data_IF_432783231029
#
_entry.id   IF_432783231029
#
_cell.length_a   1.000
_cell.length_b   1.000
_cell.length_c   1.000
_cell.angle_alpha   90.00
_cell.angle_beta   90.00
_cell.angle_gamma   90.00
#
_symmetry.space_group_name_H-M   'P 1'
#
loop_
_entity.id
_entity.type
_entity.pdbx_description
1 polymer ?
#
# COMPACT_ATOMS: atom_id res chain seq x y z
N UNK A 1 23.81 55.53 -9.89
CA UNK A 1 22.47 54.73 -10.57
C UNK A 1 22.58 53.58 -9.46
N UNK A 2 21.78 53.16 -8.18
CA UNK A 2 21.71 52.47 -7.42
C UNK A 2 20.89 51.44 -8.18
N UNK A 3 20.70 49.37 -8.44
CA UNK A 3 19.79 49.15 -9.38
C UNK A 3 19.19 48.70 -8.33
N UNK A 4 17.85 48.57 -8.97
CA UNK A 4 16.39 48.18 -8.42
C UNK A 4 16.63 46.94 -8.38
N UNK A 5 16.60 46.09 -7.58
CA UNK A 5 16.55 44.79 -7.49
C UNK A 5 14.48 44.50 -7.45
N UNK A 6 14.39 43.52 -7.97
CA UNK A 6 12.61 43.16 -8.35
C UNK A 6 12.29 42.31 -7.20
N UNK A 7 11.67 41.96 -6.07
CA UNK A 7 10.78 41.17 -5.37
C UNK A 7 10.27 40.51 -6.18
N UNK A 8 10.93 39.12 -6.45
CA UNK A 8 9.96 37.73 -6.75
C UNK A 8 8.82 37.88 -6.05
N UNK A 9 7.69 37.68 -6.76
CA UNK A 9 6.34 36.72 -5.52
C UNK A 9 6.27 35.92 -5.60
N UNK A 10 5.95 35.11 -4.09
CA UNK A 10 5.85 33.97 -3.97
C UNK A 10 4.50 32.99 -4.69
N UNK A 11 4.65 32.11 -6.21
CA UNK A 11 3.89 31.86 -6.36
C UNK A 11 3.10 30.68 -5.40
N UNK A 12 1.81 30.63 -4.89
CA UNK A 12 1.76 29.13 -4.08
C UNK A 12 1.53 28.31 -4.83
N UNK A 13 1.63 26.97 -3.80
CA UNK A 13 1.89 25.94 -4.92
C UNK A 13 0.35 25.53 -4.89
N UNK A 14 0.17 24.41 -6.19
CA UNK A 14 -1.50 24.29 -6.78
C UNK A 14 -1.66 23.54 -5.44
N UNK A 15 -2.92 23.22 -4.52
CA UNK A 15 -3.81 22.45 -3.69
C UNK A 15 -4.07 21.27 -4.52
N UNK A 16 -3.71 20.08 -3.77
CA UNK A 16 -3.85 18.72 -3.71
C UNK A 16 -5.17 18.49 -4.09
N UNK A 17 -5.70 18.50 -5.11
CA UNK A 17 -6.99 17.96 -5.49
C UNK A 17 -7.10 16.48 -4.84
N UNK A 18 -7.56 16.06 -3.46
CA UNK A 18 -8.41 14.24 -3.28
C UNK A 18 -9.35 14.10 -4.04
N UNK A 19 -8.92 13.75 -5.32
CA UNK A 19 -9.71 12.34 -5.59
C UNK A 19 -10.05 11.22 -4.75
N UNK A 20 -11.52 11.51 -4.26
CA UNK A 20 -11.47 10.58 -3.49
C UNK A 20 -12.10 9.11 -4.45
N UNK A 21 -11.27 7.98 -4.74
CA UNK A 21 -11.48 6.49 -5.29
C UNK A 21 -11.52 5.88 -4.71
N UNK A 22 -12.87 6.20 -4.58
CA UNK A 22 -14.41 4.89 -4.00
C UNK A 22 -13.59 3.11 -4.52
N UNK A 23 -12.83 2.45 -3.69
CA UNK A 23 -13.03 1.08 -3.62
C UNK A 23 -13.48 0.52 -4.45
N UNK A 24 -13.81 0.05 -5.51
CA UNK A 24 -14.42 -1.16 -6.13
C UNK A 24 -13.80 -2.36 -6.64
N UNK A 25 -14.09 -3.23 -5.38
CA UNK A 25 -13.62 -4.94 -5.25
C UNK A 25 -14.28 -5.66 -6.46
N UNK A 26 -13.71 -5.60 -7.96
CA UNK A 26 -14.37 -6.46 -9.07
C UNK A 26 -13.89 -7.59 -8.90
N UNK A 27 -14.67 -8.62 -8.12
CA UNK A 27 -14.45 -10.06 -8.58
C UNK A 27 -14.56 -10.20 -9.71
N UNK A 28 -13.19 -10.58 -10.19
CA UNK A 28 -13.35 -11.42 -11.99
C UNK A 28 -12.10 -12.83 -11.35
N UNK A 29 -13.60 -13.51 -11.30
CA UNK A 29 -12.89 -14.86 -11.92
C UNK A 29 -12.93 -15.24 -13.43
N UNK A 30 -12.20 -15.39 -14.07
CA UNK A 30 -12.03 -15.76 -15.54
C UNK A 30 -11.14 -16.36 -16.31
N UNK A 31 -11.39 -17.66 -15.90
CA UNK A 31 -10.11 -18.82 -17.02
C UNK A 31 -11.03 -18.62 -18.83
N UNK A 32 -9.71 -18.57 -18.99
CA UNK A 32 -9.52 -18.84 -20.37
C UNK A 32 -9.94 -20.05 -20.90
N UNK A 33 -10.64 -20.66 -22.04
CA UNK A 33 -10.64 -21.40 -23.12
C UNK A 33 -11.44 -21.12 -24.03
N UNK A 34 -11.27 -21.39 -25.36
CA UNK A 34 -11.34 -20.68 -26.66
C UNK A 34 -12.53 -21.03 -27.52
N UNK A 35 -13.16 -19.60 -28.37
CA UNK A 35 -13.85 -20.12 -29.53
C UNK A 35 -15.13 -20.05 -29.75
N UNK A 36 -15.29 -18.76 -29.81
CA UNK A 36 -16.43 -18.82 -31.11
C UNK A 36 -17.19 -17.00 -31.42
N UNK A 37 -17.17 -16.76 -32.56
CA UNK A 37 -17.88 -15.73 -32.77
C UNK A 37 -18.21 -14.56 -32.86
N UNK A 38 -17.83 -13.51 -33.22
CA UNK A 38 -18.21 -11.84 -32.41
C UNK A 38 -19.81 -11.82 -32.90
N UNK A 39 -20.90 -12.13 -31.93
CA UNK A 39 -21.85 -11.04 -32.75
C UNK A 39 -21.71 -9.72 -31.94
N UNK A 40 -22.07 -8.98 -32.36
CA UNK A 40 -22.36 -7.40 -31.67
C UNK A 40 -23.72 -7.73 -31.44
N UNK A 41 -23.62 -7.38 -30.10
CA UNK A 41 -24.89 -7.22 -29.02
C UNK A 41 -24.55 -6.25 -28.61
N UNK A 42 -25.46 -4.88 -29.13
CA UNK A 42 -25.20 -3.83 -28.67
C UNK A 42 -26.15 -3.65 -27.87
N UNK A 43 -25.60 -4.23 -26.15
CA UNK A 43 -26.23 -3.73 -24.57
C UNK A 43 -27.45 -2.59 -24.54
N UNK A 44 -28.57 -2.78 -24.89
CA UNK A 44 -29.46 -1.86 -24.56
C UNK A 44 -28.94 -1.83 -23.04
N UNK A 45 -29.16 -0.37 -22.17
CA UNK A 45 -29.03 0.19 -21.23
C UNK A 45 -30.35 -0.37 -20.49
N UNK A 46 -30.42 -1.71 -19.28
CA UNK A 46 -31.17 -2.13 -18.88
C UNK A 46 -31.56 -1.11 -17.63
N UNK A 47 -32.31 -0.38 -17.49
CA UNK A 47 -33.28 0.44 -16.42
C UNK A 47 -33.93 -0.69 -16.33
N UNK A 48 -33.52 -1.88 -15.39
CA UNK A 48 -34.35 -2.39 -14.91
C UNK A 48 -34.36 -1.47 -13.15
N UNK A 49 -35.72 -1.85 -12.36
CA UNK A 49 -35.61 -1.23 -11.17
C UNK A 49 -34.97 -2.24 -10.20
N UNK A 50 -34.31 -0.94 -9.22
CA UNK A 50 -33.14 -1.69 -8.45
C UNK A 50 -34.09 -2.87 -7.17
N UNK A 51 -34.02 -3.97 -7.71
CA UNK A 51 -34.70 -5.56 -7.21
C UNK A 51 -34.42 -4.94 -5.07
N UNK A 52 -35.70 -4.32 -4.67
CA UNK A 52 -35.37 -4.17 -3.48
C UNK A 52 -34.73 -5.88 -2.74
N UNK A 53 -33.62 -5.51 -1.68
CA UNK A 53 -33.14 -7.06 -1.34
C UNK A 53 -34.25 -8.06 -0.76
N UNK A 54 -34.62 -8.80 -0.57
CA UNK A 54 -35.60 -10.23 0.42
C UNK A 54 -35.37 -9.43 1.70
N UNK A 55 -36.74 -9.26 2.30
CA UNK A 55 -37.01 -8.60 3.16
C UNK A 55 -36.47 -9.64 4.58
N UNK A 56 -36.22 -10.47 4.29
CA UNK A 56 -35.51 -11.83 5.10
C UNK A 56 -34.15 -11.98 5.03
N UNK A 57 -33.31 -10.89 4.66
CA UNK A 57 -31.75 -11.70 4.59
C UNK A 57 -31.70 -11.16 6.24
N UNK A 58 -31.48 -12.21 6.98
CA UNK A 58 -30.71 -12.62 8.20
C UNK A 58 -30.03 -11.25 8.58
N UNK A 59 -28.92 -10.64 7.66
CA UNK A 59 -27.44 -9.88 8.12
C UNK A 59 -28.04 -8.36 8.09
N UNK A 60 -29.30 -8.06 7.59
CA UNK A 60 -29.87 -7.18 7.44
C UNK A 60 -30.91 -6.50 9.19
N UNK A 61 -30.63 -7.75 9.74
CA UNK A 61 -31.13 -7.67 11.18
C UNK A 61 -29.84 -7.27 12.03
N UNK A 62 -28.88 -7.66 12.13
CA UNK A 62 -27.62 -6.84 12.53
C UNK A 62 -27.22 -6.05 12.89
N UNK A 63 -27.61 -5.36 11.52
CA UNK A 63 -27.43 -3.74 11.59
C UNK A 63 -28.32 -2.69 11.91
N UNK A 64 -29.63 -3.41 11.99
CA UNK A 64 -31.20 -2.33 12.93
C UNK A 64 -30.82 -2.79 13.96
N UNK A 65 -30.13 -3.02 14.42
CA UNK A 65 -30.59 -3.56 16.16
C UNK A 65 -31.21 -4.55 15.94
N UNK A 66 -31.23 -5.71 16.78
CA UNK A 66 -31.73 -6.88 16.67
C UNK A 66 -33.08 -6.86 17.29
N UNK A 67 -34.29 -7.99 17.04
CA UNK A 67 -35.79 -7.83 17.56
C UNK A 67 -35.79 -7.52 18.63
N UNK A 68 -34.74 -7.54 19.76
CA UNK A 68 -35.00 -6.98 20.87
C UNK A 68 -34.36 -5.32 21.00
N UNK A 69 -35.39 -4.00 21.08
CA UNK A 69 -35.18 -2.89 21.35
C UNK A 69 -33.88 -2.32 22.40
N UNK A 70 -32.90 -3.11 22.61
CA UNK A 70 -31.60 -2.92 23.51
C UNK A 70 -30.74 -1.63 22.62
N UNK A 71 -30.43 -0.41 23.13
CA UNK A 71 -29.95 0.15 22.66
C UNK A 71 -28.42 -0.53 22.39
N UNK A 72 -27.96 -0.42 21.42
CA UNK A 72 -26.37 -0.58 21.51
C UNK A 72 -25.58 0.25 22.80
N UNK A 73 -25.30 -0.26 23.24
CA UNK A 73 -24.78 0.18 24.63
C UNK A 73 -23.64 0.55 24.28
N UNK A 74 -23.14 1.25 25.28
CA UNK A 74 -21.53 2.48 25.14
C UNK A 74 -20.31 0.75 24.74
N UNK A 75 -19.35 1.34 23.44
CA UNK A 75 -18.73 0.43 23.06
C UNK A 75 -18.25 -0.32 23.76
N UNK A 76 -17.97 -1.87 24.34
CA UNK A 76 -17.12 -2.25 24.99
C UNK A 76 -16.05 -1.67 25.45
N UNK A 77 -15.64 -1.57 27.05
CA UNK A 77 -14.10 -1.40 27.18
C UNK A 77 -13.33 -2.32 26.68
N UNK A 78 -12.10 -1.96 26.48
CA UNK A 78 -10.98 -2.31 25.84
C UNK A 78 -9.63 -2.83 27.13
N UNK A 79 -10.21 -3.74 27.85
CA UNK A 79 -8.81 -4.03 28.88
C UNK A 79 -7.76 -4.70 28.73
N UNK A 80 -7.64 -4.52 27.68
CA UNK A 80 -6.48 -5.33 26.51
C UNK A 80 -6.08 -4.64 25.20
N UNK A 81 -4.96 -4.11 25.11
CA UNK A 81 -4.76 -3.63 23.83
C UNK A 81 -4.53 -4.79 23.11
N UNK A 82 -5.11 -4.16 21.60
CA UNK A 82 -5.35 -5.46 20.72
C UNK A 82 -4.03 -4.87 19.56
N UNK A 83 -2.83 -4.35 19.87
CA UNK A 83 -1.51 -4.42 18.84
C UNK A 83 -1.81 -5.95 17.94
N UNK A 84 -1.92 -7.19 18.85
CA UNK A 84 -2.19 -8.26 18.02
C UNK A 84 -3.45 -8.70 17.04
N UNK A 85 -3.82 -7.67 16.81
CA UNK A 85 -4.74 -7.90 15.49
C UNK A 85 -4.35 -6.61 14.59
N UNK A 86 -4.36 -5.61 15.02
CA UNK A 86 -3.56 -4.44 14.05
C UNK A 86 -2.57 -4.88 13.62
N UNK A 87 -2.21 -4.24 12.22
CA UNK A 87 -0.60 -4.31 11.52
C UNK A 87 0.23 -3.32 12.21
N UNK A 88 1.33 -3.63 12.63
CA UNK A 88 2.64 -2.67 13.54
C UNK A 88 2.42 -1.55 12.74
N UNK A 89 2.92 -1.35 11.61
CA UNK A 89 3.57 -0.17 10.59
C UNK A 89 3.05 0.02 9.03
N UNK A 90 2.50 0.81 9.13
CA UNK A 90 2.01 1.25 8.11
C UNK A 90 3.32 1.93 7.14
N UNK A 91 3.55 1.93 5.54
CA UNK A 91 4.67 2.54 4.89
C UNK A 91 4.04 3.00 3.54
N UNK A 92 4.71 4.17 2.97
CA UNK A 92 4.38 5.10 1.92
C UNK A 92 6.03 4.99 1.03
N UNK A 93 5.88 4.32 0.09
CA UNK A 93 7.34 4.40 -1.18
C UNK A 93 6.86 5.29 -2.27
N UNK A 94 7.67 6.94 -2.15
CA UNK A 94 7.45 7.62 -3.32
C UNK A 94 8.52 7.72 -4.45
N UNK A 95 8.51 7.25 -5.26
CA UNK A 95 9.72 6.99 -6.14
C UNK A 95 8.85 8.05 -7.81
N UNK A 96 9.78 8.88 -8.47
CA UNK A 96 9.79 9.92 -9.61
C UNK A 96 8.18 10.42 -8.91
N UNK A 97 7.12 11.05 -7.98
CA UNK A 97 6.00 11.30 -8.46
C UNK A 97 4.83 10.49 -7.86
N UNK A 98 5.42 9.27 -8.11
CA UNK A 98 4.37 7.95 -7.90
C UNK A 98 4.17 7.33 -6.22
N UNK A 99 3.47 7.35 -5.80
CA UNK A 99 3.40 6.55 -5.02
C UNK A 99 2.37 5.59 -4.26
N UNK A 100 3.15 4.62 -3.98
CA UNK A 100 2.62 3.33 -3.29
C UNK A 100 3.00 3.55 -1.40
N UNK A 101 1.41 2.44 -1.15
CA UNK A 101 1.32 2.78 0.63
C UNK A 101 1.24 1.30 0.57
N UNK A 102 1.45 1.08 1.87
CA UNK A 102 0.68 -0.63 2.44
C UNK A 102 1.22 -0.83 3.75
N UNK A 103 0.32 -1.49 4.71
CA UNK A 103 0.52 -2.07 6.14
C UNK A 103 1.59 -3.30 6.03
N UNK A 104 2.05 -3.36 7.24
CA UNK A 104 3.00 -4.99 7.14
C UNK A 104 2.12 -5.99 6.95
N UNK A 105 1.87 -6.98 6.37
CA UNK A 105 1.49 -7.95 6.36
C UNK A 105 1.75 -8.73 7.33
N UNK A 106 0.29 -9.26 8.30
CA UNK A 106 0.13 -10.03 9.16
C UNK A 106 -0.34 -12.03 8.95
N UNK A 107 -0.82 -12.13 7.94
CA UNK A 107 -1.08 -13.35 7.33
C UNK A 107 0.08 -14.37 7.50
N UNK A 108 -0.70 -15.50 7.92
CA UNK A 108 0.24 -16.54 8.32
C UNK A 108 0.72 -17.11 7.11
N UNK A 109 0.57 -16.73 5.67
CA UNK A 109 0.90 -17.25 4.43
C UNK A 109 1.97 -15.82 4.17
N UNK A 110 3.62 -16.18 3.92
CA UNK A 110 4.63 -15.16 3.45
C UNK A 110 3.76 -14.33 2.25
N UNK A 111 4.44 -13.20 2.28
CA UNK A 111 3.80 -12.10 0.85
C UNK A 111 4.72 -12.91 -0.37
N UNK A 112 4.32 -12.66 -1.47
CA UNK A 112 4.84 -13.10 -2.66
C UNK A 112 6.04 -11.72 -2.93
N UNK A 113 7.39 -12.33 -2.62
CA UNK A 113 7.93 -11.30 -3.30
C UNK A 113 8.79 -11.28 -4.43
N UNK A 114 9.24 -10.03 -5.22
CA UNK A 114 10.06 -10.21 -6.25
C UNK A 114 11.27 -10.90 -6.11
N UNK A 115 11.35 -11.62 -7.29
CA UNK A 115 12.96 -12.54 -6.68
C UNK A 115 14.15 -11.88 -6.31
N UNK A 116 14.47 -10.46 -6.57
CA UNK A 116 15.53 -9.67 -6.44
C UNK A 116 15.57 -9.19 -4.98
N UNK A 117 14.43 -9.74 -4.35
CA UNK A 117 14.15 -8.75 -3.03
C UNK A 117 14.18 -10.21 -2.27
N UNK A 118 13.65 -11.15 -2.58
CA UNK A 118 13.84 -12.64 -1.63
C UNK A 118 15.22 -12.98 -2.21
N UNK A 119 16.14 -13.42 -2.79
CA UNK A 119 17.22 -13.30 -3.37
C UNK A 119 17.88 -12.42 -1.90
N UNK A 120 17.79 -11.17 -1.89
CA UNK A 120 18.33 -10.43 -0.86
C UNK A 120 18.68 -10.44 0.21
N UNK A 121 17.09 -10.70 0.89
CA UNK A 121 16.81 -10.98 2.21
C UNK A 121 16.56 -12.84 2.58
N UNK A 122 17.35 -13.65 1.65
CA UNK A 122 17.71 -15.11 1.85
C UNK A 122 19.19 -15.18 2.37
N UNK A 123 20.20 -14.20 1.75
CA UNK A 123 21.42 -13.62 1.65
C UNK A 123 21.93 -13.18 2.88
N UNK A 124 20.83 -12.32 3.66
CA UNK A 124 21.04 -11.60 5.05
C UNK A 124 22.02 -12.37 5.87
N UNK A 125 23.22 -12.13 7.08
CA UNK A 125 23.67 -12.34 7.91
C UNK A 125 22.43 -12.76 8.81
N UNK A 126 22.46 -13.72 10.09
CA UNK A 126 21.87 -14.01 10.79
C UNK A 126 21.59 -13.13 11.97
N UNK A 127 22.35 -12.08 12.04
CA UNK A 127 22.26 -10.64 13.14
C UNK A 127 21.64 -9.52 12.49
N UNK A 128 21.58 -9.59 11.20
CA UNK A 128 20.41 -8.41 10.31
C UNK A 128 19.14 -9.09 10.10
N UNK A 129 18.64 -9.85 10.34
CA UNK A 129 17.38 -11.10 10.30
C UNK A 129 16.55 -10.73 11.69
N UNK A 130 15.66 -10.26 10.96
CA UNK A 130 14.38 -9.68 11.82
C UNK A 130 13.26 -11.03 12.12
N UNK A 131 12.56 -11.37 12.67
CA UNK A 131 11.62 -12.02 13.29
C UNK A 131 10.76 -12.58 12.16
N UNK A 132 10.62 -11.08 11.28
CA UNK A 132 9.10 -11.09 10.63
C UNK A 132 9.49 -10.29 9.21
N UNK A 133 10.91 -10.80 8.77
CA UNK A 133 11.82 -10.20 7.51
C UNK A 133 11.10 -11.09 6.50
N UNK A 134 10.58 -10.19 5.16
CA UNK A 134 9.85 -10.15 4.53
C UNK A 134 8.61 -9.53 4.22
N UNK A 135 8.16 -9.74 5.58
CA UNK A 135 6.69 -9.12 6.17
C UNK A 135 6.67 -7.55 6.41
N UNK A 136 7.74 -7.18 6.58
CA UNK A 136 7.72 -5.59 6.77
C UNK A 136 7.07 -4.80 5.44
N UNK A 137 6.41 -3.84 5.38
CA UNK A 137 5.53 -2.79 4.40
C UNK A 137 6.76 -2.13 3.70
N UNK A 138 7.88 -1.67 4.13
CA UNK A 138 8.77 -1.42 2.92
C UNK A 138 9.65 -2.50 2.29
N UNK A 139 10.00 -3.80 2.50
CA UNK A 139 9.89 -4.86 1.91
C UNK A 139 8.88 -5.08 0.24
N UNK A 140 7.33 -5.14 1.08
CA UNK A 140 6.57 -5.68 0.07
C UNK A 140 6.65 -4.14 -1.02
N UNK A 141 6.84 -2.89 -0.22
CA UNK A 141 6.63 -1.67 -1.39
C UNK A 141 7.66 -1.36 -2.20
N UNK A 142 9.13 -2.16 -1.92
CA UNK A 142 10.12 -2.66 -3.00
C UNK A 142 10.10 -3.14 -3.66
N UNK A 143 9.16 -4.52 -3.07
CA UNK A 143 9.12 -5.69 -3.93
C UNK A 143 7.52 -5.97 -5.27
N UNK A 144 6.80 -4.85 -5.06
CA UNK A 144 5.96 -4.52 -5.58
C UNK A 144 6.12 -3.46 -6.81
N UNK A 145 6.85 -2.33 -6.47
CA UNK A 145 7.65 -1.67 -7.71
C UNK A 145 8.11 -2.28 -8.41
N UNK A 146 9.36 -3.17 -7.76
CA UNK A 146 9.92 -3.52 -9.19
C UNK A 146 9.07 -4.86 -10.01
N UNK A 147 7.74 -5.62 -9.25
CA UNK A 147 7.07 -6.33 -10.34
C UNK A 147 6.39 -5.51 -11.19
N UNK A 148 6.06 -4.26 -10.63
CA UNK A 148 5.41 -3.63 -11.67
C UNK A 148 6.27 -2.70 -12.92
N UNK A 149 7.56 -2.23 -12.20
CA UNK A 149 8.94 -2.03 -13.43
C UNK A 149 8.45 -3.64 -14.45
N UNK A 150 9.12 -4.79 -14.09
CA UNK A 150 8.93 -5.76 -14.61
C UNK A 150 7.67 -6.11 -15.61
N UNK A 151 6.53 -5.55 -15.45
CA UNK A 151 5.42 -5.56 -16.00
C UNK A 151 5.25 -4.60 -16.98
N UNK A 152 6.01 -3.38 -16.75
CA UNK A 152 6.01 -2.23 -17.70
C UNK A 152 7.11 -2.66 -18.75
N UNK A 153 8.16 -3.47 -18.90
CA UNK A 153 8.75 -3.87 -19.84
C UNK A 153 8.67 -4.24 -21.08
N UNK A 154 9.03 -3.55 -21.74
CA UNK A 154 8.58 -4.43 -23.27
C UNK A 154 9.32 -5.40 -24.11
N UNK A 155 8.78 -6.79 -24.54
CA UNK A 155 9.41 -7.38 -25.89
C UNK A 155 10.60 -8.00 -25.35
N UNK A 156 11.46 -7.36 -25.75
CA UNK A 156 13.21 -7.74 -25.74
C UNK A 156 13.33 -8.19 -24.66
N UNK A 157 13.35 -6.70 -23.55
CA UNK A 157 13.44 -6.70 -22.33
C UNK A 157 12.93 -7.77 -21.55
N UNK A 158 11.68 -7.63 -21.67
CA UNK A 158 10.91 -9.03 -20.97
C UNK A 158 11.02 -10.03 -20.60
N UNK A 159 12.09 -10.81 -22.06
CA UNK A 159 12.68 -12.65 -21.58
C UNK A 159 13.63 -11.82 -20.60
N UNK A 160 14.13 -11.24 -20.44
CA UNK A 160 15.47 -11.35 -19.00
C UNK A 160 15.10 -10.85 -17.80
N UNK A 161 15.15 -11.73 -17.07
CA UNK A 161 14.76 -11.24 -15.93
C UNK A 161 15.40 -9.90 -15.51
N UNK A 162 14.66 -8.62 -14.58
CA UNK A 162 15.44 -7.43 -13.54
C UNK A 162 16.77 -8.10 -13.46
N UNK A 163 17.77 -7.07 -14.06
CA UNK A 163 19.11 -7.13 -13.46
C UNK A 163 19.02 -6.36 -11.70
N UNK A 164 19.99 -6.45 -11.26
CA UNK A 164 20.13 -5.62 -9.82
C UNK A 164 20.76 -4.35 -10.29
N UNK A 165 21.17 -3.61 -11.27
CA UNK A 165 21.62 -2.39 -11.80
C UNK A 165 19.86 -2.03 -12.27
N UNK A 166 19.49 -2.74 -13.54
CA UNK A 166 18.13 -2.18 -13.55
C UNK A 166 17.56 -1.80 -12.61
N UNK A 167 16.75 -2.75 -11.21
CA UNK A 167 16.40 -2.47 -10.03
C UNK A 167 17.43 -0.84 -9.22
N UNK A 168 17.98 -0.70 -9.17
CA UNK A 168 18.90 0.22 -8.49
C UNK A 168 18.41 1.67 -9.01
N UNK A 169 18.53 1.55 -10.67
CA UNK A 169 18.28 2.75 -11.35
C UNK A 169 16.65 3.33 -11.04
N UNK A 170 15.72 1.89 -11.56
CA UNK A 170 14.22 2.17 -11.27
C UNK A 170 13.78 2.85 -10.12
N UNK A 171 14.52 2.61 -8.64
CA UNK A 171 14.47 3.05 -7.35
C UNK A 171 15.27 4.32 -7.33
N UNK A 172 16.28 4.99 -8.29
CA UNK A 172 16.58 6.17 -8.16
C UNK A 172 15.95 7.13 -7.65
N UNK A 173 16.57 7.66 -6.43
CA UNK A 173 15.68 8.93 -5.56
C UNK A 173 14.15 8.60 -4.88
N UNK A 174 14.37 7.40 -5.52
CA UNK A 174 12.97 6.84 -4.14
C UNK A 174 13.49 6.66 -2.40
N UNK A 175 11.92 7.63 -2.16
CA UNK A 175 11.83 7.78 -0.51
C UNK A 175 10.95 6.48 0.07
N UNK A 176 11.30 6.19 1.07
CA UNK A 176 10.25 5.39 1.99
C UNK A 176 10.08 6.32 3.69
N UNK A 177 8.50 6.15 4.02
CA UNK A 177 8.33 6.69 5.06
C UNK A 177 7.46 5.79 5.72
N UNK A 178 7.34 5.49 7.15
CA UNK A 178 6.66 4.24 7.85
C UNK A 178 6.63 5.12 8.99
N UNK A 179 5.29 5.01 9.19
CA UNK A 179 4.51 5.15 10.64
C UNK A 179 3.74 4.05 11.47
N UNK A 180 3.88 3.91 12.74
CA UNK A 180 3.31 3.41 13.55
C UNK A 180 1.65 3.11 13.71
N UNK A 181 1.35 1.90 13.54
CA UNK A 181 -0.24 1.95 13.74
C UNK A 181 -0.39 1.29 14.97
N UNK A 182 -1.03 1.78 15.94
CA UNK A 182 -1.52 1.58 17.43
C UNK A 182 -2.93 1.47 17.43
N UNK A 183 -3.71 0.97 18.91
CA UNK A 183 -5.23 1.76 19.40
C UNK A 183 -5.46 3.18 19.30
N UNK A 184 -6.66 3.63 19.20
CA UNK A 184 -6.75 5.01 19.20
C UNK A 184 -6.40 5.84 20.52
N UNK A 185 -5.92 6.30 21.20
CA UNK A 185 -5.62 7.19 22.37
C UNK A 185 -3.74 6.95 22.82
N UNK A 186 -3.23 5.57 21.83
CA UNK A 186 -1.78 5.28 22.09
C UNK A 186 -0.75 6.95 21.51
N UNK A 187 0.12 7.29 21.95
CA UNK A 187 1.25 8.29 21.95
C UNK A 187 1.92 7.92 20.91
N UNK A 188 1.97 6.47 20.61
CA UNK A 188 3.41 6.41 19.21
C UNK A 188 2.39 6.35 18.85
N UNK A 189 1.13 6.20 18.51
CA UNK A 189 0.48 6.38 16.77
C UNK A 189 0.68 7.01 15.83
N UNK A 190 1.08 6.81 14.79
CA UNK A 190 1.38 8.03 14.09
C UNK A 190 2.74 8.15 14.04
N UNK A 191 3.28 7.67 15.16
CA UNK A 191 5.07 8.37 15.14
C UNK A 191 6.07 7.45 13.69
N UNK A 192 7.33 8.28 13.73
CA UNK A 192 8.18 7.43 12.51
C UNK A 192 8.66 6.42 13.17
N UNK A 193 8.06 5.15 12.14
CA UNK A 193 8.84 3.71 12.49
C UNK A 193 9.81 3.98 11.37
N UNK A 194 11.58 3.48 12.19
CA UNK A 194 12.60 3.39 11.60
C UNK A 194 12.66 1.76 11.18
N UNK A 195 13.23 1.79 10.16
CA UNK A 195 13.73 0.38 9.11
C UNK A 195 13.65 -0.51 10.02
N UNK A 196 13.26 -1.73 10.08
CA UNK A 196 13.95 -2.76 10.98
C UNK A 196 15.23 -3.12 10.91
N UNK A 197 15.58 -4.06 11.13
CA UNK A 197 17.08 -5.02 11.16
C UNK A 197 17.20 -5.38 9.68
N UNK A 198 16.22 -6.05 9.07
CA UNK A 198 16.13 -6.64 7.69
C UNK A 198 16.27 -5.69 6.67
N UNK A 199 15.08 -4.65 7.01
CA UNK A 199 14.93 -3.72 5.79
C UNK A 199 15.37 -2.38 5.63
N UNK A 200 16.46 -2.18 6.97
CA UNK A 200 17.51 -1.30 6.33
C UNK A 200 19.04 -1.01 5.85
N UNK A 201 19.09 -2.50 6.00
CA UNK A 201 19.89 -2.78 4.52
C UNK A 201 19.97 -3.16 3.19
N UNK A 202 18.39 -3.80 2.97
CA UNK A 202 17.87 -3.82 1.54
C UNK A 202 17.11 -2.59 1.80
N UNK A 203 16.94 -1.41 1.71
CA UNK A 203 16.57 0.07 1.22
C UNK A 203 17.94 0.18 1.05
N UNK A 204 18.92 0.01 1.51
CA UNK A 204 20.66 0.92 1.64
C UNK A 204 20.53 0.07 0.14
N UNK A 205 20.67 -1.32 0.06
CA UNK A 205 21.17 -1.94 -1.46
C UNK A 205 20.26 -1.75 -2.80
N UNK A 206 19.31 -1.08 -2.70
CA UNK A 206 18.04 -0.69 -3.78
C UNK A 206 18.41 1.31 -3.86
N UNK A 207 19.60 1.65 -2.42
CA UNK A 207 19.22 3.00 -2.87
C UNK A 207 18.06 3.82 -2.68
N UNK A 208 17.47 3.42 -1.79
CA UNK A 208 16.19 3.87 -1.26
C UNK A 208 16.31 4.36 -0.19
N UNK A 209 15.42 5.82 0.38
CA UNK A 209 16.26 6.73 1.17
C UNK A 209 14.95 6.63 2.11
N UNK A 210 15.42 6.19 3.46
CA UNK A 210 14.02 6.31 4.83
C UNK A 210 14.29 7.66 5.37
N UNK A 211 13.06 8.43 5.50
CA UNK A 211 12.53 9.89 5.50
C UNK A 211 11.56 9.56 6.86
N UNK A 212 12.09 10.92 7.94
CA UNK A 212 11.08 10.81 8.72
C UNK A 212 10.97 12.14 8.27
N UNK A 213 9.43 12.39 8.01
CA UNK A 213 8.91 14.12 7.98
C UNK A 213 8.86 14.53 8.49
N UNK A 214 9.13 14.22 10.01
CA UNK A 214 9.25 15.51 11.13
C UNK A 214 10.26 15.94 10.95
N UNK A 215 11.18 15.38 10.61
CA UNK A 215 12.82 15.83 10.67
C UNK A 215 13.15 16.12 9.07
N UNK A 216 12.37 16.44 7.83
CA UNK A 216 12.40 16.78 6.86
C UNK A 216 11.64 18.16 6.99
N UNK A 217 10.87 18.70 7.84
CA UNK A 217 9.90 20.32 7.86
C UNK A 217 10.84 21.66 8.11
N UNK A 218 12.16 20.66 8.59
CA UNK A 218 13.55 21.63 9.27
C UNK A 218 14.62 22.54 8.32
#
# INVERSE_FOLDING_TARGET
>A
MPGRWRKARAVPPPAFRTTRHIWQSGTRDGGCTEGSTALHMTRKPQNGPISRPPADDPRLHWSSGGQTGRPLGPAPLLRHRRDGILPAVAAALSVRGETLTCTGSKGETPPQLHPLVAEFLDALPVAQRERTTGRCPETILVSRYLADVDGRRSNRAARKPLSQGEARKALKHAKVTARRIREDGDPEHGSYAPPCRSCAPLLAHFGVRAVDPAAERV
#
